data_IF_043666660002
#
_entry.id   IF_043666660002
#
_cell.length_a   1.000
_cell.length_b   1.000
_cell.length_c   1.000
_cell.angle_alpha   90.00
_cell.angle_beta   90.00
_cell.angle_gamma   90.00
#
_symmetry.space_group_name_H-M   'P 1'
#
loop_
_entity.id
_entity.type
_entity.pdbx_description
1 polymer ?
#
# COMPACT_ATOMS: atom_id res chain seq x y z
N UNK A 1 1.65 13.29 -19.91
CA UNK A 1 0.71 12.64 -20.39
C UNK A 1 0.17 13.08 -18.62
N UNK A 2 -1.29 12.51 -19.18
CA UNK A 2 -2.60 13.01 -17.85
C UNK A 2 -2.46 12.57 -16.52
N UNK A 3 -2.34 12.98 -15.53
CA UNK A 3 -2.71 12.23 -14.18
C UNK A 3 -3.14 11.38 -14.12
N UNK A 4 -4.46 11.57 -14.47
CA UNK A 4 -5.32 9.89 -14.34
C UNK A 4 -4.20 9.41 -15.08
N UNK A 5 -3.62 9.13 -16.23
CA UNK A 5 -3.20 8.19 -16.56
C UNK A 5 -1.92 7.61 -15.94
N UNK A 6 -1.41 8.38 -15.20
CA UNK A 6 -0.43 7.89 -14.17
C UNK A 6 -0.93 7.36 -13.14
N UNK A 7 -1.88 7.80 -12.29
CA UNK A 7 -2.47 7.17 -10.89
C UNK A 7 -2.89 6.11 -11.37
N UNK A 8 -3.80 5.21 -12.85
CA UNK A 8 -4.00 4.49 -13.37
C UNK A 8 -3.06 3.50 -13.76
N UNK A 9 -2.07 3.82 -14.09
CA UNK A 9 -0.16 2.95 -14.40
C UNK A 9 -0.08 2.45 -13.40
N UNK A 10 0.43 3.48 -12.22
CA UNK A 10 0.85 3.36 -11.02
C UNK A 10 0.51 2.38 -10.40
N UNK A 11 -1.32 2.50 -10.02
CA UNK A 11 -2.69 1.31 -9.54
C UNK A 11 -2.41 -0.11 -10.12
N UNK A 12 -2.29 -0.06 -11.19
CA UNK A 12 -2.20 -1.08 -12.26
C UNK A 12 -0.69 -2.08 -12.06
N UNK A 13 0.42 -1.58 -12.56
CA UNK A 13 1.60 -1.59 -11.76
C UNK A 13 1.84 -2.62 -10.55
N UNK A 14 1.32 -1.60 -9.40
CA UNK A 14 1.07 -2.31 -8.15
C UNK A 14 0.51 -3.03 -7.97
N UNK A 15 -0.73 -3.59 -8.27
CA UNK A 15 -1.70 -4.63 -8.49
C UNK A 15 -1.49 -5.64 -8.84
N UNK A 16 -0.68 -5.65 -10.21
CA UNK A 16 0.30 -6.86 -10.94
C UNK A 16 1.19 -7.90 -10.25
N UNK A 17 2.12 -6.66 -9.56
CA UNK A 17 2.84 -6.90 -8.80
C UNK A 17 2.60 -7.45 -7.56
N UNK A 18 1.65 -7.14 -6.70
CA UNK A 18 1.20 -7.90 -5.93
C UNK A 18 0.39 -9.15 -5.80
N UNK A 19 -0.38 -9.38 -6.67
CA UNK A 19 -1.04 -10.64 -7.91
C UNK A 19 0.24 -11.58 -8.19
N UNK A 20 1.05 -11.03 -8.35
CA UNK A 20 2.45 -11.91 -9.19
C UNK A 20 3.20 -12.79 -8.11
N UNK A 21 3.20 -11.89 -6.70
CA UNK A 21 3.85 -12.15 -5.66
C UNK A 21 3.24 -12.85 -4.96
N UNK A 22 1.93 -12.78 -4.84
CA UNK A 22 0.80 -13.86 -3.76
C UNK A 22 0.70 -15.25 -4.44
N UNK A 23 0.51 -15.40 -6.06
CA UNK A 23 0.56 -16.39 -6.61
C UNK A 23 2.23 -17.28 -5.99
N UNK A 24 3.13 -16.61 -6.09
CA UNK A 24 4.67 -17.00 -5.63
C UNK A 24 4.43 -17.57 -4.22
N UNK A 25 3.77 -16.77 -3.39
CA UNK A 25 3.47 -17.32 -2.03
C UNK A 25 2.71 -18.27 -1.63
N UNK A 26 1.35 -18.22 -2.94
CA UNK A 26 0.47 -19.46 -2.61
C UNK A 26 1.45 -20.99 -3.09
N UNK A 27 2.13 -20.94 -4.01
CA UNK A 27 3.12 -21.74 -4.81
C UNK A 27 4.01 -22.30 -3.71
N UNK A 28 5.11 -21.53 -3.06
CA UNK A 28 5.95 -21.68 -1.65
C UNK A 28 4.45 -22.51 -0.65
N UNK A 29 3.87 -22.18 0.10
CA UNK A 29 2.60 -22.49 0.59
C UNK A 29 2.95 -23.73 0.76
N UNK A 30 1.95 -23.89 -1.06
CA UNK A 30 1.46 -25.44 -1.84
C UNK A 30 2.78 -26.88 -1.15
N UNK A 31 3.63 -26.09 -1.45
CA UNK A 31 4.88 -27.06 -1.31
C UNK A 31 5.62 -27.57 -0.30
N UNK A 32 5.01 -26.53 1.04
CA UNK A 32 5.86 -26.82 2.58
C UNK A 32 4.36 -28.07 2.65
N UNK A 33 3.54 -27.89 2.37
CA UNK A 33 2.14 -28.44 3.04
C UNK A 33 2.15 -30.22 2.16
N UNK A 34 2.89 -29.81 1.56
CA UNK A 34 3.66 -31.58 0.92
C UNK A 34 4.74 -31.87 1.38
N UNK A 35 5.93 -30.93 1.87
CA UNK A 35 6.39 -31.66 2.83
C UNK A 35 6.38 -31.83 4.45
N UNK A 36 5.01 -31.59 4.64
CA UNK A 36 4.39 -31.68 5.89
C UNK A 36 3.24 -33.26 6.50
N UNK A 37 2.83 -33.49 5.05
CA UNK A 37 2.00 -34.53 4.03
C UNK A 37 2.94 -35.80 4.61
N UNK A 38 4.12 -36.02 3.35
CA UNK A 38 5.66 -36.67 3.56
C UNK A 38 5.37 -36.68 5.37
N UNK A 39 5.90 -35.78 6.11
CA UNK A 39 5.81 -36.11 7.62
C UNK A 39 5.22 -36.80 8.16
N UNK A 40 4.07 -36.68 8.19
CA UNK A 40 2.77 -37.23 8.95
C UNK A 40 2.88 -39.01 8.41
N UNK A 41 3.76 -39.28 7.14
CA UNK A 41 3.66 -40.40 7.09
C UNK A 41 4.72 -41.20 7.81
N UNK A 42 5.86 -40.42 7.93
CA UNK A 42 7.22 -40.45 8.36
C UNK A 42 6.51 -41.22 10.08
N UNK A 43 5.67 -40.02 10.75
CA UNK A 43 5.23 -40.53 11.72
C UNK A 43 4.49 -41.58 12.27
N UNK A 44 3.63 -42.17 11.34
CA UNK A 44 2.55 -43.29 11.43
C UNK A 44 3.91 -44.50 11.14
N UNK A 45 4.87 -44.28 10.11
CA UNK A 45 6.05 -45.26 10.14
C UNK A 45 6.39 -45.96 11.52
N UNK A 46 7.11 -44.75 12.05
CA UNK A 46 7.68 -44.61 13.60
C UNK A 46 6.91 -45.34 14.26
N UNK A 47 5.33 -44.85 14.35
CA UNK A 47 4.46 -45.38 15.44
C UNK A 47 4.45 -46.95 15.04
N UNK A 48 4.07 -47.34 13.84
CA UNK A 48 3.97 -48.72 13.04
C UNK A 48 4.86 -49.62 13.77
N UNK A 49 5.91 -49.07 13.53
CA UNK A 49 7.43 -49.99 13.62
C UNK A 49 7.56 -50.17 15.29
N UNK A 50 7.53 -49.07 16.26
CA UNK A 50 7.41 -49.10 17.46
C UNK A 50 6.38 -50.33 18.04
N UNK A 51 5.70 -49.82 17.41
CA UNK A 51 4.16 -51.41 17.55
C UNK A 51 4.63 -52.58 17.73
N UNK A 52 4.96 -52.76 16.29
CA UNK A 52 5.80 -54.12 15.94
C UNK A 52 6.82 -54.69 16.99
N UNK A 53 7.68 -53.94 17.15
CA UNK A 53 8.74 -54.24 18.62
C UNK A 53 8.39 -54.60 19.69
N UNK A 54 7.26 -53.78 20.06
CA UNK A 54 6.49 -53.96 21.16
C UNK A 54 5.98 -55.74 21.47
N UNK A 55 5.41 -55.68 20.22
CA UNK A 55 4.34 -57.08 19.82
C UNK A 55 5.80 -57.93 19.46
N UNK A 56 6.54 -58.11 19.38
CA UNK A 56 8.26 -58.54 19.03
C UNK A 56 8.43 -59.13 20.17
N UNK A 57 8.68 -58.41 21.23
CA UNK A 57 9.28 -58.62 22.70
C UNK A 57 8.05 -59.49 23.32
N UNK A 58 7.21 -58.77 23.28
CA UNK A 58 5.74 -59.79 23.97
C UNK A 58 5.55 -61.18 23.61
N UNK A 59 5.75 -61.33 22.32
CA UNK A 59 5.74 -62.99 21.48
C UNK A 59 7.20 -63.31 21.83
N UNK A 60 8.09 -62.96 21.96
CA UNK A 60 9.14 -63.64 22.14
C UNK A 60 9.39 -63.94 23.87
N UNK A 61 8.50 -63.00 24.71
CA UNK A 61 8.86 -63.31 26.08
C UNK A 61 7.22 -64.56 26.61
N UNK A 62 6.28 -64.69 26.01
CA UNK A 62 4.84 -65.16 26.41
C UNK A 62 4.31 -66.18 25.14
N UNK A 63 4.69 -66.04 23.84
CA UNK A 63 4.52 -67.19 22.49
C UNK A 63 3.29 -67.40 22.65
N UNK A 64 2.05 -66.64 22.74
CA UNK A 64 0.56 -66.71 22.84
C UNK A 64 0.11 -66.12 21.44
N UNK A 65 -0.46 -66.79 21.35
CA UNK A 65 -1.63 -67.13 19.57
C UNK A 65 -1.98 -65.54 19.45
N UNK A 66 -2.27 -65.07 20.54
CA UNK A 66 -2.88 -63.53 20.21
C UNK A 66 -2.10 -62.82 20.06
N UNK A 67 -0.76 -62.52 20.62
CA UNK A 67 0.41 -61.69 20.51
C UNK A 67 0.58 -61.90 18.70
N UNK A 68 0.82 -63.03 18.08
CA UNK A 68 1.13 -64.18 16.69
C UNK A 68 0.09 -62.90 15.90
N UNK A 69 -1.11 -62.86 16.15
CA UNK A 69 -2.08 -62.35 15.02
C UNK A 69 -2.48 -60.91 15.21
N UNK A 70 -1.59 -60.26 16.61
CA UNK A 70 -1.41 -58.38 15.99
C UNK A 70 -0.31 -58.33 15.62
N UNK A 71 0.78 -59.24 15.76
CA UNK A 71 2.22 -58.94 15.17
C UNK A 71 1.87 -59.49 13.39
N UNK A 72 0.95 -60.17 13.05
CA UNK A 72 0.60 -60.59 11.67
C UNK A 72 -0.33 -59.37 11.23
N UNK A 73 -1.35 -58.67 12.00
CA UNK A 73 -1.58 -57.85 11.67
C UNK A 73 -1.04 -56.15 11.37
N UNK A 74 -0.57 -56.03 12.62
CA UNK A 74 0.63 -55.11 12.20
C UNK A 74 1.98 -54.77 11.17
N UNK A 75 2.02 -55.85 11.08
CA UNK A 75 2.98 -56.51 9.97
C UNK A 75 2.49 -56.01 8.04
N UNK A 76 1.40 -56.49 8.25
CA UNK A 76 0.53 -56.27 7.10
C UNK A 76 0.14 -54.80 7.01
N UNK A 77 -0.08 -53.92 7.90
CA UNK A 77 -0.83 -52.63 8.14
C UNK A 77 0.73 -51.82 6.93
N UNK A 78 1.51 -52.19 7.65
CA UNK A 78 3.36 -51.31 7.66
C UNK A 78 3.21 -51.66 6.18
N UNK A 79 3.07 -52.89 5.73
CA UNK A 79 3.30 -53.61 4.53
C UNK A 79 2.89 -52.41 3.25
N UNK A 80 1.25 -52.50 3.63
CA UNK A 80 0.53 -51.33 2.70
C UNK A 80 1.16 -49.77 2.54
N UNK A 81 1.57 -49.24 4.01
CA UNK A 81 2.85 -47.99 3.57
C UNK A 81 3.63 -48.17 3.22
N UNK A 82 4.45 -49.43 2.79
CA UNK A 82 6.02 -49.50 2.18
C UNK A 82 5.54 -49.63 0.87
N UNK A 83 4.38 -49.96 0.52
CA UNK A 83 4.12 -50.20 -1.06
C UNK A 83 3.29 -48.86 -1.46
N UNK A 84 2.34 -48.18 -1.00
CA UNK A 84 1.65 -46.84 -1.77
C UNK A 84 2.36 -45.80 -1.43
N UNK A 85 3.38 -45.72 -0.71
CA UNK A 85 4.49 -44.49 -0.37
C UNK A 85 5.45 -44.60 -1.02
N UNK A 86 5.82 -43.43 -1.71
CA UNK A 86 6.84 -42.91 -2.26
C UNK A 86 7.64 -41.62 -2.18
N UNK A 87 8.98 -41.30 -1.91
CA UNK A 87 9.63 -40.61 -1.67
C UNK A 87 10.67 -39.88 -2.42
N UNK A 88 10.14 -38.68 -3.08
CA UNK A 88 11.03 -37.83 -3.71
C UNK A 88 12.68 -37.21 -3.14
N UNK A 89 13.08 -37.46 -1.75
CA UNK A 89 14.21 -36.76 -1.17
C UNK A 89 14.94 -38.29 -1.41
N UNK A 90 16.42 -38.05 -2.03
CA UNK A 90 17.03 -39.35 -1.70
C UNK A 90 17.60 -39.71 -0.44
N UNK A 91 17.53 -39.32 0.37
CA UNK A 91 17.59 -39.41 1.97
C UNK A 91 16.70 -40.29 2.64
N UNK A 92 15.69 -39.76 2.55
CA UNK A 92 14.40 -39.84 2.94
C UNK A 92 14.08 -42.02 2.19
N UNK A 93 14.21 -41.30 0.87
CA UNK A 93 13.90 -42.87 -0.09
C UNK A 93 14.82 -43.96 0.52
N UNK A 94 16.35 -43.72 0.64
CA UNK A 94 17.35 -44.79 1.17
C UNK A 94 17.03 -44.79 2.42
N UNK A 95 16.08 -44.32 3.43
CA UNK A 95 15.80 -44.83 4.73
C UNK A 95 14.89 -45.41 4.69
N UNK A 96 13.84 -45.10 4.17
CA UNK A 96 12.50 -45.68 3.88
C UNK A 96 12.78 -47.45 3.53
N UNK A 97 13.56 -47.65 2.41
CA UNK A 97 13.97 -49.06 1.20
C UNK A 97 14.97 -49.93 2.12
N UNK A 98 15.45 -49.29 3.74
CA UNK A 98 16.30 -49.92 4.31
C UNK A 98 15.26 -50.35 5.53
N UNK A 99 14.18 -49.56 6.01
CA UNK A 99 13.37 -50.00 7.14
C UNK A 99 12.59 -51.00 6.46
N UNK A 100 12.17 -50.93 5.00
CA UNK A 100 10.68 -51.72 4.51
C UNK A 100 11.72 -53.01 4.03
N UNK A 101 13.39 -53.18 4.00
CA UNK A 101 13.67 -54.02 3.28
C UNK A 101 14.08 -54.68 4.94
N UNK A 102 14.44 -54.72 6.39
CA UNK A 102 14.62 -54.80 7.47
C UNK A 102 13.10 -55.46 8.01
N UNK A 103 11.75 -54.59 7.35
CA UNK A 103 10.98 -55.14 7.70
C UNK A 103 10.14 -56.53 7.35
N UNK A 104 10.51 -56.58 5.94
CA UNK A 104 10.46 -58.11 5.18
C UNK A 104 11.01 -58.99 5.90
N UNK A 105 12.68 -58.64 5.92
CA UNK A 105 13.36 -59.75 6.95
C UNK A 105 12.67 -60.07 8.26
N UNK A 106 11.95 -59.24 9.24
CA UNK A 106 11.55 -60.05 10.39
C UNK A 106 10.47 -60.59 10.19
N UNK A 107 9.41 -60.54 9.08
CA UNK A 107 8.10 -61.48 8.75
C UNK A 107 8.85 -63.07 7.83
N UNK A 108 10.07 -62.80 7.68
CA UNK A 108 10.96 -64.14 7.22
C UNK A 108 11.25 -64.76 8.13
N UNK A 109 11.80 -63.82 9.34
CA UNK A 109 12.42 -64.53 10.96
C UNK A 109 11.23 -65.47 11.50
N UNK A 110 10.27 -64.32 11.75
CA UNK A 110 8.80 -64.69 12.24
C UNK A 110 7.79 -66.14 12.21
N UNK A 111 7.94 -65.84 10.48
CA UNK A 111 7.39 -67.09 10.22
C UNK A 111 8.26 -68.43 10.51
N UNK A 112 9.52 -68.29 10.25
CA UNK A 112 10.43 -69.45 10.80
C UNK A 112 10.45 -70.29 12.04
N UNK A 113 10.31 -69.15 12.88
CA UNK A 113 9.96 -68.83 14.63
C UNK A 113 8.71 -69.90 14.70
N UNK A 114 7.43 -69.34 13.62
CA UNK A 114 5.82 -70.09 13.77
C UNK A 114 6.03 -72.10 13.52
N UNK A 115 6.97 -72.07 12.44
CA UNK A 115 7.48 -73.35 11.86
C UNK A 115 7.81 -74.64 13.57
N UNK A 116 8.02 -74.12 14.81
CA UNK A 116 7.92 -74.50 15.89
C UNK A 116 9.76 -75.38 15.93
N UNK A 117 10.72 -74.46 15.26
CA UNK A 117 12.23 -74.98 14.78
C UNK A 117 12.88 -75.81 16.36
N UNK A 118 13.98 -76.52 15.87
CA UNK A 118 14.85 -77.03 17.07
C UNK A 118 15.00 -75.97 17.96
N UNK A 119 15.50 -75.70 19.56
CA UNK A 119 15.38 -75.41 20.58
C UNK A 119 16.85 -74.13 19.85
N UNK A 120 18.66 -74.72 19.71
CA UNK A 120 19.12 -73.80 19.14
C UNK A 120 19.05 -73.19 17.94
N UNK A 121 18.14 -73.47 17.07
CA UNK A 121 17.43 -72.66 15.56
C UNK A 121 16.58 -71.53 16.25
N UNK A 122 15.54 -72.01 16.96
CA UNK A 122 14.84 -70.82 17.84
C UNK A 122 15.63 -69.72 18.76
N UNK A 123 16.63 -70.36 19.27
CA UNK A 123 17.29 -69.19 20.22
C UNK A 123 18.05 -68.26 19.22
N UNK A 124 18.57 -68.91 17.90
CA UNK A 124 19.56 -67.87 16.93
C UNK A 124 18.30 -67.16 16.12
N UNK A 125 16.88 -67.45 16.15
CA UNK A 125 15.98 -66.71 14.88
C UNK A 125 15.74 -65.94 15.99
N UNK A 126 15.05 -66.08 17.75
CA UNK A 126 14.90 -65.07 18.73
C UNK A 126 15.84 -63.87 19.19
N UNK A 127 17.31 -64.29 19.05
CA UNK A 127 18.34 -63.52 18.60
C UNK A 127 18.23 -62.45 17.36
N UNK A 128 18.13 -62.84 16.14
CA UNK A 128 18.10 -62.24 15.13
C UNK A 128 16.61 -61.41 15.08
N UNK A 129 15.65 -61.55 14.93
CA UNK A 129 14.30 -61.18 14.95
C UNK A 129 14.88 -59.73 16.12
N UNK A 130 15.56 -60.19 17.78
CA UNK A 130 15.07 -58.87 18.32
C UNK A 130 16.37 -57.73 17.61
N UNK A 131 17.42 -58.51 17.45
CA UNK A 131 17.84 -57.27 17.00
C UNK A 131 17.56 -56.44 15.84
N UNK A 132 17.06 -57.30 14.71
CA UNK A 132 16.83 -56.67 13.94
C UNK A 132 15.29 -55.70 14.11
N UNK A 133 14.65 -55.74 15.26
CA UNK A 133 13.41 -55.38 16.01
C UNK A 133 14.02 -53.85 16.45
N UNK A 134 15.08 -53.94 17.30
CA UNK A 134 15.89 -52.68 17.67
C UNK A 134 16.44 -51.70 16.55
N UNK A 135 17.34 -52.41 15.49
CA UNK A 135 17.31 -51.89 14.35
C UNK A 135 16.31 -51.10 13.48
N UNK A 136 14.81 -51.70 13.41
CA UNK A 136 14.37 -50.90 12.65
C UNK A 136 13.87 -49.75 13.00
N UNK A 137 13.48 -50.14 14.45
CA UNK A 137 13.20 -48.43 15.45
C UNK A 137 13.90 -47.45 15.25
N UNK A 138 15.62 -47.90 15.74
CA UNK A 138 16.77 -46.48 15.72
C UNK A 138 16.70 -46.22 13.70
N UNK A 139 15.97 -46.85 12.67
CA UNK A 139 16.08 -46.41 11.20
C UNK A 139 14.74 -45.42 11.19
N UNK A 140 13.64 -45.97 11.64
CA UNK A 140 12.77 -45.01 12.06
C UNK A 140 12.69 -43.96 12.59
N UNK A 141 13.41 -43.61 13.87
CA UNK A 141 13.52 -42.90 14.17
C UNK A 141 14.32 -41.67 14.08
N UNK A 142 15.32 -42.25 13.15
CA UNK A 142 16.86 -41.57 12.43
C UNK A 142 15.80 -40.70 10.60
N UNK A 143 14.75 -41.53 10.31
CA UNK A 143 13.63 -41.26 9.44
C UNK A 143 13.28 -40.05 9.40
N UNK A 144 12.43 -40.25 10.99
CA UNK A 144 11.60 -39.07 12.05
C UNK A 144 12.84 -37.64 11.61
N UNK A 145 13.61 -37.41 12.39
CA UNK A 145 14.74 -37.01 12.20
C UNK A 145 15.09 -36.22 11.25
N UNK A 146 15.52 -36.72 10.27
CA UNK A 146 15.30 -36.26 8.99
C UNK A 146 14.16 -35.33 8.14
N UNK A 147 13.04 -36.21 8.53
CA UNK A 147 11.85 -35.67 7.86
C UNK A 147 11.03 -34.36 8.84
N UNK A 148 11.17 -34.25 10.04
CA UNK A 148 11.81 -33.18 10.60
C UNK A 148 12.68 -31.73 10.42
N UNK A 149 13.82 -32.08 9.96
CA UNK A 149 14.98 -31.08 9.69
C UNK A 149 13.99 -30.37 8.20
N UNK A 150 13.70 -31.52 7.67
CA UNK A 150 12.97 -30.61 6.29
C UNK A 150 11.91 -29.63 6.32
N UNK A 151 11.13 -29.92 6.90
CA UNK A 151 9.66 -29.73 7.28
C UNK A 151 10.60 -28.27 8.23
N UNK A 152 11.39 -28.64 9.21
CA UNK A 152 11.90 -27.27 10.07
C UNK A 152 12.45 -26.05 8.76
N UNK A 153 13.10 -26.58 7.93
CA UNK A 153 13.85 -25.45 6.58
C UNK A 153 12.90 -25.42 6.36
N UNK A 154 11.99 -25.87 5.30
CA UNK A 154 10.60 -25.25 4.84
C UNK A 154 9.63 -24.56 5.54
N UNK A 155 9.84 -24.49 6.64
CA UNK A 155 8.68 -23.72 7.35
C UNK A 155 9.65 -21.99 7.56
N UNK A 156 10.99 -22.47 7.66
CA UNK A 156 12.14 -21.20 8.08
C UNK A 156 11.88 -20.56 6.53
N UNK A 157 12.21 -20.93 5.23
CA UNK A 157 11.99 -20.52 4.58
C UNK A 157 10.68 -19.88 3.63
N UNK A 158 9.76 -20.34 4.38
CA UNK A 158 8.08 -19.58 4.12
C UNK A 158 8.07 -18.24 4.97
N UNK A 159 8.43 -18.47 6.10
CA UNK A 159 8.61 -17.50 7.49
C UNK A 159 9.40 -16.21 6.63
N UNK A 160 10.64 -16.28 5.94
CA UNK A 160 11.71 -15.42 5.53
C UNK A 160 10.58 -14.79 4.14
N UNK A 161 10.24 -15.54 2.79
CA UNK A 161 9.37 -15.20 2.09
C UNK A 161 8.08 -14.64 2.71
N UNK A 162 7.70 -14.68 3.62
CA UNK A 162 6.33 -14.06 4.52
C UNK A 162 6.51 -12.69 4.86
N UNK A 163 8.00 -12.77 5.34
CA UNK A 163 8.55 -11.00 5.92
C UNK A 163 8.66 -10.61 4.63
N UNK A 164 9.60 -10.83 3.63
CA UNK A 164 10.00 -10.01 1.98
C UNK A 164 8.57 -9.70 1.77
N UNK A 165 7.77 -10.64 1.52
CA UNK A 165 6.26 -10.50 1.27
C UNK A 165 5.92 -8.95 1.84
N UNK A 166 5.56 -9.22 3.20
CA UNK A 166 5.06 -8.26 3.84
C UNK A 166 5.91 -6.63 3.79
N UNK A 167 7.15 -6.81 3.55
CA UNK A 167 7.82 -5.69 3.75
C UNK A 167 8.07 -5.07 2.05
N UNK A 168 7.52 -5.48 1.02
CA UNK A 168 7.54 -5.57 -0.10
C UNK A 168 6.13 -4.69 0.21
N UNK A 169 4.90 -5.42 0.15
CA UNK A 169 3.49 -4.55 0.04
C UNK A 169 4.24 -3.16 1.01
N UNK A 170 4.64 -2.93 2.30
CA UNK A 170 4.61 -2.32 2.90
C UNK A 170 5.63 -0.89 2.21
N UNK A 171 6.41 -1.47 1.23
CA UNK A 171 7.33 -0.72 0.67
C UNK A 171 6.32 0.20 -0.66
N UNK A 172 5.58 -0.89 -1.40
CA UNK A 172 4.59 -0.58 -2.85
C UNK A 172 3.45 0.40 -2.13
N UNK A 173 2.98 0.10 -1.16
CA UNK A 173 1.71 1.19 -0.25
C UNK A 173 2.86 2.50 0.30
N UNK A 174 3.87 2.61 0.72
CA UNK A 174 4.74 3.76 1.21
C UNK A 174 5.12 4.79 -0.24
N UNK A 175 5.56 4.04 -1.34
CA UNK A 175 5.85 4.37 -2.64
C UNK A 175 4.92 4.97 -3.17
N UNK A 176 3.42 4.31 -3.71
CA UNK A 176 2.53 4.77 -3.76
C UNK A 176 1.65 5.71 -3.63
N UNK A 177 1.80 6.21 -2.12
CA UNK A 177 1.52 7.41 -1.29
C UNK A 177 2.15 8.86 -1.71
N UNK A 178 3.61 8.17 -1.40
CA UNK A 178 3.98 9.37 -1.87
C UNK A 178 4.35 10.01 -3.10
N UNK A 179 4.41 8.87 -4.15
CA UNK A 179 4.23 9.27 -5.50
C UNK A 179 2.73 10.26 -5.83
N UNK A 180 1.76 9.60 -5.42
CA UNK A 180 0.69 10.44 -5.35
C UNK A 180 0.78 11.88 -4.69
N UNK A 181 1.46 12.05 -3.71
CA UNK A 181 1.46 12.76 -2.67
C UNK A 181 2.15 14.09 -3.55
N UNK A 182 3.50 13.74 -4.14
CA UNK A 182 4.12 14.78 -4.92
C UNK A 182 3.39 14.69 -6.25
N UNK A 183 2.53 14.13 -6.92
CA UNK A 183 1.66 14.18 -8.35
C UNK A 183 0.72 15.09 -8.14
N UNK A 184 -0.04 14.86 -6.71
CA UNK A 184 -1.28 15.77 -7.24
C UNK A 184 -1.66 16.20 -5.79
N UNK A 185 -1.05 15.63 -4.54
CA UNK A 185 -1.49 16.45 -2.98
C UNK A 185 -0.58 17.77 -3.00
N UNK A 186 0.39 18.46 -3.50
CA UNK A 186 1.56 18.89 -3.23
C UNK A 186 1.06 20.12 -4.19
N UNK A 187 0.62 19.56 -6.02
CA UNK A 187 0.11 20.99 -6.62
C UNK A 187 -1.27 21.44 -6.63
N UNK A 188 -1.80 20.42 -5.94
CA UNK A 188 -3.05 21.17 -5.59
C UNK A 188 -2.93 22.04 -4.25
N UNK A 189 -2.12 21.66 -3.34
CA UNK A 189 -1.51 22.63 -1.97
C UNK A 189 -1.42 24.13 -2.91
N UNK A 190 -0.35 24.02 -3.17
CA UNK A 190 0.07 25.21 -3.94
C UNK A 190 -0.80 25.91 -4.92
N UNK A 191 -1.71 25.20 -5.55
CA UNK A 191 -3.03 25.89 -6.58
C UNK A 191 -4.28 26.77 -5.36
N UNK A 192 -4.38 26.09 -4.23
CA UNK A 192 -4.93 26.76 -2.97
C UNK A 192 -4.27 27.69 -2.37
N UNK A 193 -2.89 27.62 -2.39
CA UNK A 193 -2.43 28.55 -1.70
C UNK A 193 -2.13 29.98 -2.74
N UNK A 194 -1.85 29.41 -3.70
CA UNK A 194 -2.08 30.42 -4.57
C UNK A 194 -2.98 31.60 -4.56
N UNK A 195 -3.83 30.49 -4.79
CA UNK A 195 -5.87 31.66 -5.12
C UNK A 195 -6.12 32.56 -4.01
N UNK A 196 -5.37 31.72 -3.19
CA UNK A 196 -5.57 32.58 -1.31
C UNK A 196 -5.28 34.08 -1.55
N UNK A 197 -3.88 33.92 -1.66
CA UNK A 197 -3.41 35.00 -2.65
C UNK A 197 -3.58 35.96 -3.02
N UNK A 198 -3.69 35.54 -4.22
CA UNK A 198 -4.25 36.45 -5.14
C UNK A 198 -5.69 36.65 -5.02
N UNK A 199 -6.57 36.40 -4.39
CA UNK A 199 -7.86 36.76 -3.93
C UNK A 199 -8.12 37.47 -2.62
N UNK A 200 -6.94 37.70 -2.07
CA UNK A 200 -6.32 38.86 -0.81
C UNK A 200 -5.99 40.17 -1.80
N UNK A 201 -5.71 40.54 -2.98
CA UNK A 201 -5.45 41.17 -4.04
C UNK A 201 -4.41 41.51 -4.45
N UNK A 202 -3.18 40.37 -3.74
CA UNK A 202 -1.67 40.15 -4.61
C UNK A 202 -1.77 39.79 -5.86
N UNK A 203 -2.26 40.64 -6.75
CA UNK A 203 -1.97 40.21 -8.12
C UNK A 203 -0.67 40.31 -8.90
N UNK A 204 0.62 40.26 -7.97
CA UNK A 204 1.96 39.67 -8.53
C UNK A 204 2.35 38.90 -8.74
N UNK A 205 1.31 38.05 -7.84
CA UNK A 205 1.68 36.74 -6.98
C UNK A 205 1.82 35.99 -8.71
N UNK A 206 2.32 34.88 -8.65
CA UNK A 206 2.53 33.68 -9.70
C UNK A 206 2.04 31.76 -8.98
N UNK A 207 1.45 31.61 -9.37
CA UNK A 207 1.49 29.95 -9.12
C UNK A 207 2.24 29.39 -9.97
N UNK A 208 3.40 28.41 -9.16
CA UNK A 208 4.56 28.14 -10.23
C UNK A 208 4.37 26.50 -10.07
N UNK A 209 3.98 26.13 -10.55
CA UNK A 209 3.59 24.03 -10.91
C UNK A 209 4.36 23.99 -12.38
N UNK A 210 5.32 23.57 -11.83
CA UNK A 210 6.61 22.46 -13.02
C UNK A 210 5.96 20.99 -13.35
N UNK A 211 4.67 21.26 -14.00
CA UNK A 211 4.20 20.17 -14.59
C UNK A 211 3.44 20.21 -16.01
N UNK A 212 3.67 19.56 -16.86
CA UNK A 212 2.87 19.50 -18.36
C UNK A 212 1.55 18.85 -18.15
N UNK A 213 0.70 18.78 -17.24
CA UNK A 213 -0.57 17.76 -17.34
C UNK A 213 -1.74 18.84 -16.64
N UNK A 214 -2.96 18.10 -16.38
CA UNK A 214 -3.88 19.03 -16.45
C UNK A 214 -3.88 20.22 -15.19
N UNK A 215 -3.25 19.78 -13.83
CA UNK A 215 -2.28 21.00 -12.64
C UNK A 215 -1.50 22.05 -13.40
N UNK A 216 -0.55 21.51 -14.13
CA UNK A 216 -0.02 22.81 -14.90
C UNK A 216 -0.80 23.68 -15.52
N UNK A 217 -1.48 22.82 -16.96
CA UNK A 217 -2.15 23.63 -17.15
C UNK A 217 -3.23 25.06 -16.20
N UNK A 218 -3.63 24.05 -15.76
CA UNK A 218 -4.72 24.78 -14.39
C UNK A 218 -4.30 26.08 -13.70
N UNK A 219 -2.51 26.13 -13.61
CA UNK A 219 -2.25 26.93 -13.01
C UNK A 219 -1.50 28.17 -13.85
N UNK A 220 -1.77 27.91 -15.31
CA UNK A 220 -1.24 28.69 -16.70
C UNK A 220 -2.32 29.20 -17.07
N UNK A 221 -3.67 29.13 -16.73
CA UNK A 221 -4.72 29.13 -16.81
C UNK A 221 -4.79 30.23 -15.48
N UNK A 222 -5.08 30.36 -14.35
CA UNK A 222 -5.02 30.77 -13.21
C UNK A 222 -4.07 32.19 -13.31
N UNK A 223 -2.63 31.85 -14.04
CA UNK A 223 -2.05 33.03 -13.57
C UNK A 223 -2.45 33.86 -14.98
N UNK A 224 -2.93 33.45 -15.80
CA UNK A 224 -3.64 34.39 -17.35
C UNK A 224 -4.16 35.34 -16.80
N UNK A 225 -5.51 34.75 -15.95
CA UNK A 225 -6.42 35.39 -15.39
C UNK A 225 -5.92 36.28 -14.33
N UNK A 226 -5.31 36.22 -13.71
CA UNK A 226 -4.34 37.21 -13.18
C UNK A 226 -3.68 38.18 -13.37
N UNK A 227 -3.15 37.77 -14.49
CA UNK A 227 -2.23 38.97 -15.76
C UNK A 227 -3.81 40.06 -16.08
N UNK A 228 -4.72 39.02 -16.47
CA UNK A 228 -6.18 40.20 -17.10
C UNK A 228 -6.65 40.79 -16.12
N UNK A 229 -6.53 40.53 -14.26
CA UNK A 229 -7.30 41.24 -13.93
C UNK A 229 -6.35 42.42 -12.84
N UNK A 230 -5.15 42.16 -13.16
CA UNK A 230 -4.06 43.50 -12.77
C UNK A 230 -4.48 44.26 -14.20
N UNK A 231 -4.55 43.81 -15.51
CA UNK A 231 -4.46 45.03 -16.30
C UNK A 231 -6.01 45.68 -16.27
N UNK A 232 -6.86 45.09 -15.77
CA UNK A 232 -8.51 45.52 -15.75
C UNK A 232 -8.11 46.44 -15.04
N UNK A 233 -7.53 46.16 -13.40
CA UNK A 233 -7.67 46.99 -12.31
C UNK A 233 -6.69 48.74 -12.51
N UNK A 234 -5.51 48.20 -13.69
CA UNK A 234 -4.81 49.12 -13.85
C UNK A 234 -5.07 50.06 -14.95
N UNK A 235 -6.41 49.92 -15.91
CA UNK A 235 -7.07 50.42 -16.62
C UNK A 235 -8.05 51.57 -15.85
N UNK A 236 -8.72 50.49 -14.76
CA UNK A 236 -9.43 51.33 -14.01
C UNK A 236 -8.84 52.64 -12.97
N UNK A 237 -7.61 52.13 -12.66
CA UNK A 237 -7.33 53.18 -11.89
C UNK A 237 -6.73 54.67 -12.80
N UNK A 238 -6.32 54.14 -13.87
CA UNK A 238 -6.15 55.08 -15.25
C UNK A 238 -7.42 56.01 -15.50
N UNK A 239 -8.70 54.99 -15.60
CA UNK A 239 -9.92 56.18 -15.70
C UNK A 239 -10.43 57.22 -14.74
N UNK A 240 -10.19 56.38 -13.27
CA UNK A 240 -10.71 57.27 -12.15
C UNK A 240 -9.19 58.81 -11.91
N UNK A 241 -7.90 58.52 -12.54
CA UNK A 241 -7.35 59.53 -12.22
C UNK A 241 -7.46 60.49 -13.72
N UNK A 242 -8.48 60.52 -14.95
CA UNK A 242 -8.42 61.26 -15.74
C UNK A 242 -9.85 61.37 -15.14
N UNK A 243 -11.06 61.19 -14.74
CA UNK A 243 -12.03 61.27 -14.52
C UNK A 243 -11.96 62.24 -13.10
N UNK A 244 -10.97 62.26 -12.14
CA UNK A 244 -10.69 62.91 -11.29
C UNK A 244 -9.99 64.59 -11.66
N UNK A 245 -9.11 64.60 -12.86
CA UNK A 245 -8.17 65.33 -13.41
C UNK A 245 -9.65 66.27 -13.98
N UNK A 246 -10.47 65.41 -14.63
CA UNK A 246 -11.33 66.56 -15.50
C UNK A 246 -12.67 67.17 -14.76
N UNK A 247 -12.55 66.39 -13.54
CA UNK A 247 -13.81 67.02 -12.11
C UNK A 247 -12.96 68.25 -11.65
N UNK A 248 -11.46 68.02 -11.84
CA UNK A 248 -10.92 69.46 -11.10
C UNK A 248 -10.76 71.18 -12.02
N UNK A 249 -10.34 70.37 -13.40
CA UNK A 249 -10.65 71.25 -14.73
C UNK A 249 -11.94 71.90 -14.68
N UNK A 250 -12.74 71.15 -14.41
CA UNK A 250 -14.45 71.50 -14.74
C UNK A 250 -14.92 72.59 -13.23
N UNK A 251 -14.25 71.83 -11.98
CA UNK A 251 -14.45 72.95 -10.94
C UNK A 251 -13.53 73.95 -11.14
N UNK A 252 -12.08 74.39 -11.44
CA UNK A 252 -11.49 75.04 -11.86
C UNK A 252 -12.52 76.54 -12.57
N UNK A 253 -12.88 75.60 -13.58
CA UNK A 253 -13.93 76.57 -14.44
C UNK A 253 -14.97 77.13 -14.04
N UNK A 254 -15.79 76.48 -13.43
CA UNK A 254 -16.57 76.83 -12.56
C UNK A 254 -16.81 77.85 -11.51
N UNK A 255 -15.28 77.78 -11.26
CA UNK A 255 -14.90 78.74 -9.89
C UNK A 255 -14.85 79.79 -10.60
N UNK A 256 -13.98 80.39 -11.73
CA UNK A 256 -13.90 81.06 -12.46
C UNK A 256 -15.10 81.88 -12.86
N UNK A 257 -16.27 80.91 -13.28
CA UNK A 257 -17.53 81.89 -13.64
C UNK A 257 -18.42 82.15 -12.58
N UNK A 258 -18.34 81.78 -11.03
CA UNK A 258 -18.95 82.92 -10.15
C UNK A 258 -17.92 84.00 -9.95
N UNK A 259 -16.90 84.03 -9.81
CA UNK A 259 -16.07 84.53 -9.54
C UNK A 259 -16.24 85.82 -10.71
N UNK A 260 -16.50 85.42 -11.95
CA UNK A 260 -16.97 86.74 -13.04
C UNK A 260 -18.35 87.16 -13.01
N UNK A 261 -19.20 86.26 -12.25
CA UNK A 261 -20.33 86.70 -11.92
C UNK A 261 -20.73 87.14 -10.49
N UNK A 262 -19.20 87.51 -9.63
CA UNK A 262 -19.93 87.90 -8.85
C UNK A 262 -19.13 89.65 -9.00
N UNK A 263 -17.99 89.78 -9.83
CA UNK A 263 -17.73 90.80 -10.22
C UNK A 263 -18.85 92.04 -11.24
N UNK A 264 -19.49 90.88 -11.52
CA UNK A 264 -20.68 91.61 -13.22
C UNK A 264 -21.84 92.21 -11.96
N UNK A 265 -21.95 91.26 -10.94
CA UNK A 265 -23.22 91.92 -9.71
C UNK A 265 -22.91 93.05 -9.06
N UNK A 266 -21.27 92.79 -8.62
CA UNK A 266 -20.55 94.12 -7.87
C UNK A 266 -21.06 95.42 -8.44
N UNK A 267 -20.61 95.03 -10.39
CA UNK A 267 -20.91 96.36 -10.96
C UNK A 267 -21.99 96.73 -10.69
N UNK A 268 -23.11 96.01 -10.90
CA UNK A 268 -24.41 96.24 -11.30
C UNK A 268 -24.98 97.02 -10.07
N UNK A 269 -25.09 96.21 -8.96
CA UNK A 269 -25.18 97.49 -7.19
C UNK A 269 -24.29 98.74 -7.32
N UNK A 270 -23.06 98.83 -8.07
CA UNK A 270 -22.85 100.04 -7.89
C UNK A 270 -23.89 100.74 -9.31
N UNK A 271 -23.64 100.35 -9.82
CA UNK A 271 -24.44 101.60 -11.01
C UNK A 271 -25.96 101.43 -10.38
N UNK A 272 -26.95 100.84 -9.51
CA UNK A 272 -28.23 100.55 -9.26
C UNK A 272 -27.60 101.98 -8.11
N UNK A 273 -26.80 101.97 -6.82
CA UNK A 273 -26.75 102.75 -6.40
C UNK A 273 -26.39 104.17 -6.85
N UNK A 274 -25.60 103.81 -7.96
CA UNK A 274 -25.63 105.27 -8.37
C UNK A 274 -26.43 106.09 -9.67
N UNK A 275 -27.61 105.16 -9.63
CA UNK A 275 -28.59 105.24 -10.32
C UNK A 275 -29.88 105.78 -8.97
N UNK A 276 -29.91 105.10 -7.98
CA UNK A 276 -30.85 105.51 -6.66
C UNK A 276 -30.25 107.42 -6.21
N UNK A 277 -28.97 107.40 -6.15
CA UNK A 277 -28.38 108.54 -6.01
C UNK A 277 -28.64 109.76 -7.00
N UNK A 278 -29.16 109.66 -8.38
CA UNK A 278 -29.08 110.36 -9.02
C UNK A 278 -30.41 110.58 -9.12
N UNK A 279 -31.31 109.65 -9.16
CA UNK A 279 -32.55 109.78 -9.17
C UNK A 279 -32.83 110.75 -7.74
N UNK A 280 -32.44 110.72 -6.52
CA UNK A 280 -32.27 111.58 -5.36
C UNK A 280 -31.72 113.31 -5.69
N UNK A 281 -30.91 113.27 -6.00
CA UNK A 281 -30.62 114.76 -7.08
C UNK A 281 -31.58 115.00 -8.05
N UNK A 282 -31.98 114.58 -8.95
CA UNK A 282 -32.74 114.72 -9.63
C UNK A 282 -34.35 114.97 -9.00
N UNK A 283 -35.03 114.64 -7.73
CA UNK A 283 -35.79 114.86 -7.14
C UNK A 283 -35.33 116.32 -6.00
N UNK A 284 -34.17 116.35 -6.26
CA UNK A 284 -33.82 117.58 -5.11
C UNK A 284 -33.70 118.64 -6.01
N UNK A 285 -33.57 118.66 -7.50
CA UNK A 285 -33.40 119.64 -8.06
C UNK A 285 -35.12 119.72 -8.66
N UNK A 286 -35.79 118.65 -8.85
CA UNK A 286 -37.18 119.31 -9.22
C UNK A 286 -37.55 119.46 -7.89
N UNK A 287 -37.69 119.49 -6.46
CA UNK A 287 -38.13 120.64 -5.44
C UNK A 287 -37.73 122.36 -5.38
N UNK A 288 -36.28 122.31 -5.84
CA UNK A 288 -35.49 123.69 -6.19
C UNK A 288 -35.96 124.44 -7.29
N UNK A 289 -36.91 123.98 -8.45
CA UNK A 289 -37.75 124.54 -9.41
C UNK A 289 -38.73 124.66 -9.29
N UNK A 290 -39.29 124.33 -8.08
CA UNK A 290 -41.27 124.68 -7.55
C UNK A 290 -41.17 126.20 -6.19
N UNK A 291 -39.94 126.44 -6.13
CA UNK A 291 -40.12 128.01 -5.45
C UNK A 291 -39.70 129.22 -6.15
#
# INVERSE_FOLDING_TARGET
MKIRTRIHINGFVSLILVIFLGALFILASQQLRRVQEVNDIVDEIVVGVFELSVLTSEYIAHGEEHTEIEWQLKHDTLTEIFVLTEFNDLLQKRVFERIGKRHNEMKSIFNQLLENPEKELEARLIRQLSVKSQSIVVDAHIFSEISRIQVSQGQQQINILTILFISLLIFILIGSSLYVSNLVSIPIGKLVQGAEIIGKGSLKHRIDIDSKDELGQLAEAFNEMTIKLKKSYSNLEGKVIEKTKKLEESRMELKKQIEDLERATKVMVGRELEMVEMKKRINELESDTKK
#
